data_IF_160759775011
#
_entry.id   IF_160759775011
#
_cell.length_a   1.000
_cell.length_b   1.000
_cell.length_c   1.000
_cell.angle_alpha   90.00
_cell.angle_beta   90.00
_cell.angle_gamma   90.00
#
_symmetry.space_group_name_H-M   'P 1'
#
loop_
_entity.id
_entity.type
_entity.pdbx_description
1 polymer ?
#
# COMPACT_ATOMS: atom_id res chain seq x y z
N UNK A 1 -52.34 44.29 -23.81
CA UNK A 1 -50.82 43.56 -23.61
C UNK A 1 -49.86 43.82 -22.57
N UNK A 2 -50.24 43.32 -21.41
CA UNK A 2 -49.54 44.37 -20.45
C UNK A 2 -48.76 42.77 -19.59
N UNK A 3 -49.13 41.70 -19.60
CA UNK A 3 -48.89 40.68 -18.71
C UNK A 3 -47.77 39.71 -19.71
N UNK A 4 -47.21 40.05 -20.58
CA UNK A 4 -46.03 39.50 -21.20
C UNK A 4 -44.88 39.64 -20.60
N UNK A 5 -44.80 41.26 -19.98
CA UNK A 5 -43.49 41.67 -19.43
C UNK A 5 -43.80 41.44 -18.31
N UNK A 6 -44.58 41.36 -17.14
CA UNK A 6 -44.21 40.94 -16.22
C UNK A 6 -44.00 39.47 -15.85
N UNK A 7 -44.06 38.75 -16.48
CA UNK A 7 -43.74 37.18 -16.52
C UNK A 7 -42.42 36.75 -16.99
N UNK A 8 -41.93 37.82 -18.30
CA UNK A 8 -40.39 38.13 -18.34
C UNK A 8 -39.69 38.20 -17.20
N UNK A 9 -39.94 39.22 -16.10
CA UNK A 9 -39.41 39.32 -15.29
C UNK A 9 -39.23 37.99 -13.75
N UNK A 10 -40.43 37.68 -13.57
CA UNK A 10 -40.65 36.50 -12.68
C UNK A 10 -39.86 35.42 -13.45
N UNK A 11 -40.09 35.52 -14.13
CA UNK A 11 -39.27 33.63 -15.15
C UNK A 11 -37.74 34.07 -14.77
N UNK A 12 -37.31 35.26 -15.25
CA UNK A 12 -35.77 35.61 -14.98
C UNK A 12 -35.25 35.44 -13.40
N UNK A 13 -36.02 35.77 -12.86
CA UNK A 13 -35.79 35.51 -10.81
C UNK A 13 -36.26 34.60 -10.80
N UNK A 14 -37.23 33.21 -10.88
CA UNK A 14 -37.37 31.89 -10.67
C UNK A 14 -35.88 30.93 -11.37
N UNK A 15 -35.50 31.52 -12.65
CA UNK A 15 -34.41 30.89 -13.05
C UNK A 15 -32.54 31.21 -12.56
N UNK A 16 -32.49 32.39 -11.77
CA UNK A 16 -31.85 32.78 -11.35
C UNK A 16 -31.95 31.87 -9.82
N UNK A 17 -33.05 31.29 -9.17
CA UNK A 17 -32.87 30.68 -7.96
C UNK A 17 -32.50 29.47 -8.93
N UNK A 18 -33.69 28.62 -9.38
CA UNK A 18 -32.92 27.22 -10.41
C UNK A 18 -31.49 27.26 -10.17
N UNK A 19 -30.69 28.44 -11.03
CA UNK A 19 -29.02 27.72 -11.69
C UNK A 19 -28.64 27.72 -9.78
N UNK A 20 -28.99 28.88 -8.82
CA UNK A 20 -28.55 28.41 -7.72
C UNK A 20 -28.19 27.27 -7.11
N UNK A 21 -29.72 26.59 -7.05
CA UNK A 21 -30.35 25.35 -6.59
C UNK A 21 -29.42 24.33 -7.43
N UNK A 22 -29.22 24.29 -8.74
CA UNK A 22 -28.52 22.94 -9.51
C UNK A 22 -26.81 23.62 -9.51
N UNK A 23 -26.30 24.60 -9.16
CA UNK A 23 -24.95 24.61 -8.12
C UNK A 23 -25.20 24.07 -6.92
N UNK A 24 -25.48 24.84 -6.03
CA UNK A 24 -25.54 23.76 -4.94
C UNK A 24 -25.54 22.09 -4.82
N UNK A 25 -26.81 21.46 -5.63
CA UNK A 25 -26.24 19.71 -5.82
C UNK A 25 -25.15 19.80 -6.59
N UNK A 26 -24.47 20.35 -7.44
CA UNK A 26 -23.49 20.17 -8.54
C UNK A 26 -22.22 20.40 -6.89
N UNK A 27 -22.30 21.33 -6.24
CA UNK A 27 -21.18 21.31 -5.52
C UNK A 27 -21.27 20.19 -4.13
N UNK A 28 -22.71 19.42 -3.67
CA UNK A 28 -22.83 18.47 -3.17
C UNK A 28 -22.60 17.15 -3.76
N UNK A 29 -22.55 16.71 -5.11
CA UNK A 29 -22.19 15.99 -5.75
C UNK A 29 -20.70 15.82 -6.31
N UNK A 30 -19.89 16.84 -6.07
CA UNK A 30 -19.03 16.98 -6.10
C UNK A 30 -17.90 16.78 -5.48
N UNK A 31 -18.07 17.17 -3.90
CA UNK A 31 -18.30 16.58 -2.97
C UNK A 31 -18.02 15.83 -2.18
N UNK A 32 -19.42 15.16 -2.55
CA UNK A 32 -19.58 13.16 -2.33
C UNK A 32 -18.40 12.89 -2.88
N UNK A 33 -17.94 12.90 -4.21
CA UNK A 33 -17.12 12.60 -5.26
C UNK A 33 -15.55 12.75 -4.57
N UNK A 34 -15.35 13.90 -4.09
CA UNK A 34 -13.76 14.18 -3.61
C UNK A 34 -14.24 13.71 -2.00
N UNK A 35 -14.95 13.30 -1.00
CA UNK A 35 -14.51 12.95 -0.09
C UNK A 35 -14.78 11.16 -0.62
N UNK A 36 -15.80 10.59 -1.35
CA UNK A 36 -15.50 8.98 -1.61
C UNK A 36 -13.82 9.06 -2.04
N UNK A 37 -13.26 9.67 -3.09
CA UNK A 37 -11.73 9.30 -3.68
C UNK A 37 -10.65 9.72 -2.44
N UNK A 38 -10.88 10.77 -1.19
CA UNK A 38 -10.31 11.08 0.16
C UNK A 38 -9.88 9.54 1.03
N UNK A 39 -11.30 9.45 1.15
CA UNK A 39 -11.13 7.26 1.34
C UNK A 39 -10.62 6.69 0.83
N UNK A 40 -11.01 6.51 -0.35
CA UNK A 40 -10.01 5.51 -1.12
C UNK A 40 -8.56 5.75 -1.51
N UNK A 41 -8.19 6.70 -1.74
CA UNK A 41 -6.74 7.25 -1.64
C UNK A 41 -5.86 7.15 -0.48
N UNK A 42 -6.76 7.38 0.93
CA UNK A 42 -6.13 6.90 2.53
C UNK A 42 -6.14 5.34 2.46
N UNK A 43 -7.45 4.46 2.00
CA UNK A 43 -7.40 3.11 2.11
C UNK A 43 -6.44 2.00 0.99
N UNK A 44 -5.93 2.86 0.06
CA UNK A 44 -5.37 2.34 -1.17
C UNK A 44 -3.50 2.72 -0.28
N UNK A 45 -3.25 4.03 0.28
CA UNK A 45 -2.10 3.86 0.72
C UNK A 45 -1.86 2.92 2.07
N UNK A 46 -2.96 2.49 2.70
CA UNK A 46 -2.86 2.08 3.34
C UNK A 46 -2.34 0.52 3.60
N UNK A 47 -3.05 -0.08 2.49
CA UNK A 47 -3.25 -1.77 1.89
C UNK A 47 -1.38 -1.82 1.08
N UNK A 48 -1.55 -0.29 0.35
CA UNK A 48 0.10 -0.34 -1.00
C UNK A 48 1.02 0.17 0.05
N UNK A 49 1.51 0.68 1.36
CA UNK A 49 2.88 1.21 1.80
C UNK A 49 2.92 0.45 3.41
N UNK A 50 1.82 0.53 4.02
CA UNK A 50 1.81 0.18 5.14
C UNK A 50 2.23 -2.15 5.69
N UNK A 51 1.30 -2.54 5.00
CA UNK A 51 1.71 -4.31 5.01
C UNK A 51 2.89 -4.61 4.26
N UNK A 52 2.81 -4.18 2.93
CA UNK A 52 4.69 -4.29 2.50
C UNK A 52 5.57 -4.27 3.52
N UNK A 53 5.71 -2.93 3.69
CA UNK A 53 6.88 -2.20 4.08
C UNK A 53 7.13 -3.09 5.93
N UNK A 54 6.10 -3.57 6.37
CA UNK A 54 6.29 -4.19 7.69
C UNK A 54 6.79 -5.61 7.44
N UNK A 55 6.39 -6.10 6.03
CA UNK A 55 6.57 -7.70 5.91
C UNK A 55 8.26 -7.60 5.39
N UNK A 56 8.67 -6.56 4.91
CA UNK A 56 9.78 -6.25 4.65
C UNK A 56 10.74 -6.21 5.93
N UNK A 57 10.50 -5.35 6.88
CA UNK A 57 11.13 -5.08 7.84
C UNK A 57 11.76 -6.33 8.95
N UNK A 58 10.64 -7.25 8.75
CA UNK A 58 10.61 -8.63 9.40
C UNK A 58 11.70 -9.47 8.14
N UNK A 59 11.25 -9.64 7.22
CA UNK A 59 12.53 -10.41 6.12
C UNK A 59 13.98 -9.70 6.39
N UNK A 60 13.91 -8.49 6.76
CA UNK A 60 15.32 -7.42 7.13
C UNK A 60 15.75 -8.09 8.57
N UNK A 61 15.04 -8.19 9.23
CA UNK A 61 15.24 -8.34 10.74
C UNK A 61 16.05 -9.83 10.88
N UNK A 62 15.25 -10.75 10.30
CA UNK A 62 15.66 -12.38 10.09
C UNK A 62 16.79 -12.48 9.22
N UNK A 63 17.39 -11.91 8.19
CA UNK A 63 18.59 -11.57 7.87
C UNK A 63 19.69 -11.31 8.29
N UNK A 64 19.73 -10.04 9.47
CA UNK A 64 20.28 -9.71 10.00
C UNK A 64 20.81 -10.90 11.44
N UNK A 65 19.63 -11.67 11.72
CA UNK A 65 19.63 -12.54 13.01
C UNK A 65 20.54 -13.85 12.65
N UNK A 66 20.10 -14.11 10.84
CA UNK A 66 21.15 -15.31 9.93
C UNK A 66 22.57 -14.89 10.05
N UNK A 67 22.42 -13.70 9.56
CA UNK A 67 24.02 -13.31 9.27
C UNK A 67 24.79 -13.03 11.07
N UNK A 68 24.50 -12.43 11.96
CA UNK A 68 24.53 -12.96 13.60
C UNK A 68 24.62 -13.58 13.86
N UNK A 69 24.28 -14.95 13.66
CA UNK A 69 24.21 -15.97 13.65
C UNK A 69 25.59 -16.83 13.36
N UNK A 70 26.01 -16.62 11.88
CA UNK A 70 26.95 -17.21 11.32
C UNK A 70 28.11 -15.94 12.08
N UNK A 71 28.27 -15.16 11.76
CA UNK A 71 29.02 -14.11 13.27
C UNK A 71 29.71 -15.09 14.07
N UNK A 72 28.85 -14.91 14.89
CA UNK A 72 28.22 -15.99 15.90
C UNK A 72 29.36 -16.94 16.16
N UNK A 73 29.23 -18.09 14.75
CA UNK A 73 29.77 -19.41 14.56
C UNK A 73 31.27 -18.97 14.31
N UNK A 74 31.95 -18.10 13.63
CA UNK A 74 32.54 -17.80 13.01
C UNK A 74 33.70 -17.59 13.73
N UNK A 75 33.35 -16.81 15.44
CA UNK A 75 34.34 -16.57 16.43
C UNK A 75 33.95 -17.12 17.37
N UNK A 76 33.02 -19.01 17.23
CA UNK A 76 33.68 -19.47 18.32
C UNK A 76 34.24 -20.70 17.66
N UNK A 77 35.56 -21.09 18.19
CA UNK A 77 36.22 -22.19 17.48
C UNK A 77 36.15 -23.59 17.79
N UNK A 78 34.46 -23.87 18.79
CA UNK A 78 33.78 -25.12 19.14
C UNK A 78 32.52 -25.59 18.59
N UNK A 79 32.50 -24.26 17.64
CA UNK A 79 30.94 -24.28 17.08
C UNK A 79 30.22 -25.83 16.78
N UNK A 80 29.13 -26.26 17.19
CA UNK A 80 28.77 -27.02 16.26
C UNK A 80 27.93 -26.68 14.76
N UNK A 81 28.68 -26.93 14.12
CA UNK A 81 28.39 -26.56 12.68
C UNK A 81 26.70 -27.77 12.13
N UNK A 82 26.27 -28.93 12.87
CA UNK A 82 25.35 -29.42 12.68
C UNK A 82 24.02 -28.06 13.72
N UNK A 83 24.25 -27.78 14.18
CA UNK A 83 23.04 -26.78 15.06
C UNK A 83 23.23 -25.81 14.14
N UNK A 84 24.20 -24.84 13.71
CA UNK A 84 24.40 -23.72 12.69
C UNK A 84 23.42 -23.77 11.59
N UNK A 85 23.74 -25.27 10.50
CA UNK A 85 23.25 -25.63 10.00
C UNK A 85 21.55 -25.50 9.79
N UNK A 86 21.07 -26.51 10.72
CA UNK A 86 19.96 -26.21 11.20
C UNK A 86 19.06 -25.17 12.47
N UNK A 87 19.79 -24.24 12.51
CA UNK A 87 19.05 -23.02 13.10
C UNK A 87 19.10 -22.10 11.30
N UNK A 88 19.83 -22.65 10.30
CA UNK A 88 19.99 -21.35 8.94
C UNK A 88 18.62 -21.78 8.43
N UNK A 89 18.98 -23.22 8.43
CA UNK A 89 17.47 -24.08 7.76
C UNK A 89 16.27 -23.12 8.03
N UNK A 90 16.30 -22.74 9.23
CA UNK A 90 15.09 -22.56 9.83
C UNK A 90 14.51 -21.24 10.01
N UNK A 91 15.74 -20.32 9.60
CA UNK A 91 15.83 -18.97 9.16
C UNK A 91 15.39 -19.03 7.47
N UNK A 92 15.71 -19.49 6.66
CA UNK A 92 15.98 -19.72 4.99
C UNK A 92 14.27 -20.31 5.42
N UNK A 93 13.61 -20.92 5.85
CA UNK A 93 11.89 -21.29 5.65
C UNK A 93 11.45 -20.10 6.63
N UNK A 94 11.47 -19.81 7.35
CA UNK A 94 11.02 -18.76 7.78
C UNK A 94 11.04 -17.12 6.85
N UNK A 95 12.17 -16.75 6.11
CA UNK A 95 11.95 -15.79 4.87
C UNK A 95 11.53 -16.41 3.59
N UNK A 96 11.33 -17.19 3.36
CA UNK A 96 10.90 -17.92 2.11
C UNK A 96 8.58 -18.04 2.66
N UNK A 97 8.64 -18.28 3.78
CA UNK A 97 7.46 -17.79 4.29
C UNK A 97 6.82 -16.64 4.30
N UNK A 98 7.62 -15.68 4.62
CA UNK A 98 7.49 -14.30 4.61
C UNK A 98 7.32 -13.53 3.21
N UNK A 99 8.22 -13.93 2.32
CA UNK A 99 8.40 -14.19 0.93
C UNK A 99 7.01 -13.74 0.20
N UNK A 100 6.56 -15.69 0.20
CA UNK A 100 5.46 -15.84 -0.10
C UNK A 100 4.12 -15.30 0.17
N UNK A 101 4.16 -14.36 1.58
CA UNK A 101 3.41 -13.27 2.02
C UNK A 101 2.85 -12.53 1.12
N UNK A 102 4.35 -11.82 1.30
CA UNK A 102 4.79 -10.29 0.52
C UNK A 102 4.12 -10.53 -1.21
N UNK A 103 4.63 -11.51 -1.72
CA UNK A 103 3.97 -11.91 -3.07
C UNK A 103 2.82 -11.75 -3.26
N UNK A 104 1.68 -12.18 -2.34
CA UNK A 104 0.18 -12.32 -2.23
C UNK A 104 -0.06 -10.98 -1.94
N UNK A 105 1.07 -10.12 -1.59
CA UNK A 105 0.22 -8.33 -1.22
C UNK A 105 0.29 -7.46 -2.45
N UNK A 106 -0.51 -6.49 -2.89
CA UNK A 106 -0.64 -5.74 -4.02
C UNK A 106 0.51 -5.31 -4.21
N UNK A 107 1.56 -5.75 -5.11
CA UNK A 107 3.05 -5.44 -5.62
C UNK A 107 2.63 -4.51 -7.21
N UNK A 108 3.00 -3.42 -7.11
CA UNK A 108 3.53 -2.38 -7.86
C UNK A 108 4.37 -2.75 -9.07
N UNK A 109 3.93 -2.56 -10.20
CA UNK A 109 5.24 -3.18 -11.44
C UNK A 109 6.91 -2.86 -11.06
N UNK A 110 7.16 -1.99 -10.50
CA UNK A 110 8.57 -1.81 -10.11
C UNK A 110 9.04 -2.70 -8.71
N UNK A 111 7.77 -3.08 -7.97
CA UNK A 111 8.04 -3.75 -6.61
C UNK A 111 8.14 -5.17 -6.77
N UNK A 112 7.43 -5.78 -8.39
CA UNK A 112 7.99 -7.10 -8.71
C UNK A 112 8.85 -7.17 -8.99
N UNK A 113 9.97 -6.38 -9.84
CA UNK A 113 11.38 -6.24 -10.27
C UNK A 113 12.02 -6.65 -9.18
N UNK A 114 12.13 -5.70 -8.23
CA UNK A 114 12.67 -5.54 -7.09
C UNK A 114 13.04 -6.99 -6.47
N UNK A 115 11.45 -7.52 -5.89
CA UNK A 115 11.15 -9.20 -5.26
C UNK A 115 11.67 -9.56 -6.13
N UNK A 116 11.92 -10.12 -7.40
CA UNK A 116 12.32 -11.33 -8.55
C UNK A 116 13.86 -10.98 -7.92
N UNK A 117 14.76 -9.84 -7.86
CA UNK A 117 16.19 -9.55 -7.87
C UNK A 117 16.71 -10.06 -6.35
N UNK A 118 15.71 -9.49 -5.32
CA UNK A 118 15.85 -9.85 -3.68
C UNK A 118 15.99 -11.77 -4.06
N UNK A 119 14.85 -12.69 -4.91
CA UNK A 119 15.03 -14.19 -4.83
C UNK A 119 15.76 -14.34 -5.86
N UNK A 120 16.35 -13.90 -6.21
CA UNK A 120 17.77 -14.03 -7.05
C UNK A 120 18.72 -13.98 -6.12
N UNK A 121 19.65 -13.27 -5.27
CA UNK A 121 20.36 -12.62 -4.19
C UNK A 121 19.94 -13.93 -3.38
N UNK A 122 19.22 -14.01 -2.70
CA UNK A 122 18.69 -15.22 -1.92
C UNK A 122 18.98 -16.91 -1.91
N UNK A 123 18.21 -16.84 -2.85
CA UNK A 123 19.13 -18.31 -3.89
C UNK A 123 20.52 -18.30 -4.34
N UNK A 124 20.63 -17.44 -4.04
CA UNK A 124 22.56 -17.46 -4.57
C UNK A 124 23.30 -17.57 -3.06
N UNK A 125 22.75 -17.69 -1.66
CA UNK A 125 23.46 -17.20 -0.83
C UNK A 125 22.87 -18.95 0.06
#
# INVERSE_FOLDING_TARGET
>A
MKFAHSIKQKTRVALLLFSIMVCIILVRILEDKNVKELGKSFTSLYNDRLIPATDLFFIAEKLYAKRYALEMHVNVSTADKNKLKYTLANYDKSIDSLLGKYEKTYLVSNEKDYLADLKNKLAST
#
